data_IF_579855708477
#
_entry.id   IF_579855708477
#
_cell.length_a   1.000
_cell.length_b   1.000
_cell.length_c   1.000
_cell.angle_alpha   90.00
_cell.angle_beta   90.00
_cell.angle_gamma   90.00
#
_symmetry.space_group_name_H-M   'P 1'
#
loop_
_entity.id
_entity.type
_entity.pdbx_description
1 polymer ?
#
# COMPACT_ATOMS: atom_id res chain seq x y z
N UNK A 1 -0.42 -5.89 -7.67
CA UNK A 1 0.80 -6.52 -7.07
C UNK A 1 0.54 -7.51 -5.51
N UNK A 2 2.11 -8.08 -5.35
CA UNK A 2 1.84 -9.12 -4.17
C UNK A 2 2.92 -8.57 -3.48
N UNK A 3 2.70 -9.00 -2.64
CA UNK A 3 4.14 -8.73 -1.62
C UNK A 3 4.48 -10.44 -1.32
N UNK A 4 6.03 -10.21 -1.66
CA UNK A 4 6.44 -11.59 -1.37
C UNK A 4 7.33 -11.90 0.14
N UNK A 5 6.99 -10.55 0.99
CA UNK A 5 7.34 -11.09 2.22
C UNK A 5 6.24 -11.58 3.09
N UNK A 6 5.44 -11.00 3.07
CA UNK A 6 3.65 -11.07 3.98
C UNK A 6 2.76 -11.94 2.95
N UNK A 7 3.40 -12.45 1.68
CA UNK A 7 2.49 -13.48 0.80
C UNK A 7 0.88 -12.49 0.41
N UNK A 8 0.84 -11.53 0.77
CA UNK A 8 -0.12 -10.89 0.87
C UNK A 8 -0.34 -9.97 -1.05
N UNK A 9 -1.36 -9.78 -1.40
CA UNK A 9 -1.92 -8.55 -1.98
C UNK A 9 -1.38 -7.12 -1.60
N UNK A 10 -1.68 -6.49 -2.70
CA UNK A 10 -1.15 -4.35 -2.39
C UNK A 10 -2.51 -4.33 -2.58
N UNK A 11 -2.89 -3.55 -1.49
CA UNK A 11 -4.38 -3.08 -1.57
C UNK A 11 -4.11 -1.56 -1.72
N UNK A 12 -5.30 -1.24 -2.89
CA UNK A 12 -4.39 0.52 -3.38
C UNK A 12 -5.82 1.25 -3.07
N UNK A 13 -5.56 2.47 -3.14
CA UNK A 13 -6.25 3.29 -2.75
C UNK A 13 -6.33 4.78 -3.70
N UNK A 14 -6.63 5.00 -4.50
CA UNK A 14 -6.68 6.35 -5.16
C UNK A 14 -7.29 6.92 -4.67
N UNK A 15 -6.80 8.21 -4.86
CA UNK A 15 -7.21 9.56 -4.04
C UNK A 15 -6.44 9.98 -2.57
N UNK A 16 -5.66 8.72 -2.47
CA UNK A 16 -5.22 8.81 -0.82
C UNK A 16 -3.80 8.89 -0.63
N UNK A 17 -3.51 9.19 0.20
CA UNK A 17 -2.42 9.25 1.05
C UNK A 17 -1.75 8.47 2.25
N UNK A 18 -1.39 8.16 2.93
CA UNK A 18 -1.03 7.55 4.47
C UNK A 18 -0.67 9.03 5.00
N UNK A 19 -1.25 8.90 6.52
CA UNK A 19 -0.79 9.52 7.63
C UNK A 19 0.43 9.20 7.71
N UNK A 20 0.47 10.46 8.27
CA UNK A 20 2.35 10.04 8.86
C UNK A 20 2.65 9.60 10.49
N UNK A 21 1.79 9.26 10.71
CA UNK A 21 1.72 8.47 12.17
C UNK A 21 1.10 6.89 11.74
N UNK A 22 0.88 6.91 10.30
CA UNK A 22 1.08 5.24 10.26
C UNK A 22 2.29 4.38 10.68
N UNK A 23 1.87 3.08 10.60
CA UNK A 23 2.97 2.52 11.53
C UNK A 23 2.87 1.12 11.00
N UNK A 24 3.79 0.20 11.56
CA UNK A 24 4.04 -1.13 11.25
C UNK A 24 2.88 -2.24 11.95
N UNK A 25 2.84 -1.87 12.78
CA UNK A 25 1.93 -2.29 14.16
C UNK A 25 0.10 -2.12 13.24
N UNK A 26 -0.24 -0.73 13.18
CA UNK A 26 -1.06 -0.31 12.55
C UNK A 26 -1.97 -1.14 11.33
N UNK A 27 -1.03 -1.60 10.12
CA UNK A 27 -1.40 -2.50 8.99
C UNK A 27 -1.62 -3.45 9.21
N UNK A 28 -0.45 -4.27 10.22
CA UNK A 28 -0.48 -6.00 10.18
C UNK A 28 -1.60 -5.83 10.86
N UNK A 29 -2.26 -5.19 12.19
CA UNK A 29 -3.56 -5.59 12.26
C UNK A 29 -5.19 -5.46 11.86
N UNK A 30 -4.40 -4.58 11.08
CA UNK A 30 -5.90 -3.71 10.01
C UNK A 30 -6.18 -4.72 9.00
N UNK A 31 -5.13 -4.71 8.03
CA UNK A 31 -5.28 -5.14 6.06
C UNK A 31 -5.63 -6.05 6.71
N UNK A 32 -6.62 -6.77 5.35
CA UNK A 32 -6.98 -5.86 4.48
C UNK A 32 -8.53 -5.18 4.50
N UNK A 33 -8.67 -4.47 5.88
CA UNK A 33 -9.89 -4.10 6.07
C UNK A 33 -10.09 -2.70 5.91
N UNK A 34 -10.40 -1.90 4.37
CA UNK A 34 -10.51 -1.02 4.58
C UNK A 34 -11.29 -0.30 5.06
N UNK A 35 -12.20 -0.62 5.78
CA UNK A 35 -12.99 0.43 6.97
C UNK A 35 -12.19 0.62 8.21
N UNK A 36 -11.45 -0.21 8.92
CA UNK A 36 -10.49 -0.01 9.40
C UNK A 36 -9.18 0.96 8.85
N UNK A 37 -8.69 0.77 8.11
CA UNK A 37 -7.32 1.24 7.22
C UNK A 37 -7.64 3.01 6.99
N UNK A 38 -9.38 3.08 6.30
CA UNK A 38 -9.74 4.93 6.24
C UNK A 38 -8.93 5.41 7.57
N UNK A 39 -9.17 4.59 8.64
CA UNK A 39 -8.53 6.02 9.97
C UNK A 39 -7.28 6.62 9.62
N UNK A 40 -6.90 5.70 9.09
CA UNK A 40 -5.32 6.37 8.66
C UNK A 40 -4.75 6.49 7.08
N UNK A 41 -5.79 6.54 6.38
CA UNK A 41 -5.75 7.55 5.24
C UNK A 41 -6.10 9.16 4.97
N UNK A 42 -4.98 9.62 4.10
CA UNK A 42 -6.23 11.04 4.50
C UNK A 42 -5.82 11.46 2.75
N UNK A 43 -7.10 12.15 2.62
CA UNK A 43 -7.88 12.94 1.41
C UNK A 43 -6.10 13.21 0.22
N UNK A 44 -5.89 12.77 -0.76
CA UNK A 44 -4.99 13.32 -2.07
C UNK A 44 -5.45 13.18 -3.12
N UNK A 45 -5.91 13.66 -4.12
CA UNK A 45 -6.47 14.07 -5.31
C UNK A 45 -5.16 13.28 -6.29
N UNK A 46 -4.20 13.95 -6.30
CA UNK A 46 -3.03 13.29 -6.95
C UNK A 46 -2.13 12.32 -6.84
N UNK A 47 -2.07 11.50 -5.33
CA UNK A 47 -1.72 10.69 -4.98
C UNK A 47 -2.35 9.38 -5.33
N UNK A 48 -1.83 8.12 -5.26
CA UNK A 48 -2.77 6.85 -4.69
C UNK A 48 -1.19 6.29 -3.63
N UNK A 49 -2.47 5.58 -2.29
CA UNK A 49 -1.81 4.74 -1.30
C UNK A 49 -1.87 3.21 -1.70
N UNK A 50 -0.62 2.56 -1.64
CA UNK A 50 -0.58 1.26 -1.28
C UNK A 50 0.22 0.67 0.00
N UNK A 51 -0.59 -0.51 0.16
CA UNK A 51 -0.28 -1.16 1.57
C UNK A 51 -0.10 -2.84 1.32
N UNK A 52 0.67 -3.74 1.99
CA UNK A 52 0.18 -5.23 2.44
C UNK A 52 0.35 -4.75 3.74
N UNK A 53 0.64 -5.93 4.83
CA UNK A 53 0.40 -5.99 6.15
C UNK A 53 1.61 -5.78 6.98
N UNK A 54 2.91 -5.74 5.89
CA UNK A 54 4.24 -5.39 5.88
C UNK A 54 4.82 -3.79 5.98
N UNK A 55 4.13 -3.48 4.75
CA UNK A 55 5.05 -2.34 4.10
C UNK A 55 3.09 -1.29 3.67
N UNK A 56 4.24 -0.35 3.17
CA UNK A 56 2.99 0.68 2.86
C UNK A 56 3.90 1.96 1.94
N UNK A 57 3.13 2.65 0.98
CA UNK A 57 3.82 3.54 0.28
C UNK A 57 2.59 4.39 -0.62
N UNK A 58 2.76 5.77 -0.85
CA UNK A 58 1.79 6.32 -1.49
C UNK A 58 2.67 7.27 -2.43
N UNK A 59 2.24 7.49 -3.84
CA UNK A 59 2.66 7.72 -5.10
C UNK A 59 1.99 8.63 -5.71
N UNK A 60 2.48 9.80 -6.20
CA UNK A 60 2.27 10.89 -7.04
C UNK A 60 2.22 10.74 -8.95
N UNK A 61 3.57 9.87 -8.91
CA UNK A 61 3.91 10.05 -10.24
C UNK A 61 3.80 8.06 -10.74
N UNK A 62 4.19 8.10 -11.79
CA UNK A 62 4.51 6.46 -12.09
C UNK A 62 5.82 6.53 -11.76
N UNK A 63 6.11 5.80 -10.90
CA UNK A 63 7.67 5.16 -9.72
C UNK A 63 7.55 3.77 -10.11
N UNK A 64 8.70 3.13 -10.61
CA UNK A 64 9.95 2.13 -10.09
C UNK A 64 9.77 1.77 -9.45
N UNK A 65 9.89 0.76 -8.53
CA UNK A 65 9.63 -0.05 -7.35
C UNK A 65 11.00 -0.41 -7.37
N UNK A 66 11.44 0.28 -6.11
CA UNK A 66 12.83 -0.27 -5.42
C UNK A 66 12.69 -1.60 -4.75
N UNK A 67 13.29 -2.51 -5.15
CA UNK A 67 13.53 -3.51 -4.98
C UNK A 67 14.08 -4.20 -3.41
N UNK A 68 14.77 -2.61 -2.81
CA UNK A 68 15.36 -3.02 -1.37
C UNK A 68 14.37 -2.23 -0.53
N UNK A 69 13.33 -1.65 -0.90
CA UNK A 69 12.23 -1.16 -0.35
C UNK A 69 10.75 -1.65 -0.04
N UNK A 70 10.77 -2.64 -1.18
CA UNK A 70 9.05 -3.46 -1.29
C UNK A 70 9.76 -4.42 -1.67
N UNK A 71 9.34 -5.98 -1.77
CA UNK A 71 9.83 -7.11 -2.27
C UNK A 71 8.44 -7.18 -2.77
N UNK A 72 7.71 -6.54 -3.61
CA UNK A 72 5.87 -6.23 -4.43
C UNK A 72 6.45 -6.46 -6.16
N UNK A 73 5.60 -7.45 -6.26
CA UNK A 73 6.08 -8.24 -7.59
C UNK A 73 4.37 -7.38 -8.65
N UNK A 74 4.49 -7.84 -9.47
CA UNK A 74 3.38 -7.64 -10.44
C UNK A 74 3.28 -9.35 -10.78
N UNK A 75 1.99 -9.52 -10.68
CA UNK A 75 1.59 -11.30 -10.62
C UNK A 75 0.53 -11.40 -11.77
N UNK A 76 0.28 -10.57 -12.16
CA UNK A 76 -1.45 -10.07 -13.16
C UNK A 76 -1.05 -9.57 -14.14
N UNK A 77 -0.40 -9.59 -15.49
CA UNK A 77 -0.89 -8.68 -16.54
C UNK A 77 -2.11 -9.70 -17.46
N UNK A 78 -2.52 -9.38 -17.88
CA UNK A 78 -3.56 -9.92 -19.20
C UNK A 78 -2.47 -9.69 -20.46
N UNK A 79 -2.52 -11.13 -21.06
CA UNK A 79 -1.53 -10.82 -22.13
C UNK A 79 -2.13 -10.15 -23.42
#
# INVERSE_FOLDING_TARGET
LRCLECDHDVATFSGYKWKKSTDYMFLRNNYPNFSKLRCNLAICKSSRAFCCQCNWTDVKQPTRLDPRQFNWVCTKHPL
#
